data_IF_871880302016
#
_entry.id   IF_871880302016
#
_cell.length_a   1.000
_cell.length_b   1.000
_cell.length_c   1.000
_cell.angle_alpha   90.00
_cell.angle_beta   90.00
_cell.angle_gamma   90.00
#
_symmetry.space_group_name_H-M   'P 1'
#
loop_
_entity.id
_entity.type
_entity.pdbx_description
1 polymer ?
#
# COMPACT_ATOMS: atom_id res chain seq x y z
N UNK A 1 -10.62 -11.91 19.30
CA UNK A 1 -11.23 -12.96 19.19
C UNK A 1 -11.45 -13.48 17.60
N UNK A 2 -10.65 -12.51 16.70
CA UNK A 2 -10.39 -12.68 15.08
C UNK A 2 -9.63 -13.82 15.18
N UNK A 3 -8.04 -13.54 15.70
CA UNK A 3 -7.21 -14.22 15.81
C UNK A 3 -6.97 -15.73 15.26
N UNK A 4 -7.91 -16.36 16.00
CA UNK A 4 -8.21 -17.69 16.14
C UNK A 4 -9.11 -18.43 14.82
N UNK A 5 -9.39 -17.53 13.82
CA UNK A 5 -10.11 -17.83 13.07
C UNK A 5 -9.09 -18.24 11.69
N UNK A 6 -8.48 -19.53 11.66
CA UNK A 6 -7.84 -19.97 10.31
C UNK A 6 -7.83 -19.57 9.30
N UNK A 7 -9.26 -19.30 8.42
CA UNK A 7 -10.06 -18.89 7.58
C UNK A 7 -9.67 -17.76 7.17
N UNK A 8 -9.76 -16.86 8.32
CA UNK A 8 -9.61 -15.53 8.15
C UNK A 8 -7.87 -15.13 7.77
N UNK A 9 -7.56 -15.82 9.14
CA UNK A 9 -5.79 -15.41 8.91
C UNK A 9 -5.27 -16.09 7.60
N UNK A 10 -5.58 -16.87 6.83
CA UNK A 10 -5.33 -17.31 5.48
C UNK A 10 -5.75 -16.47 4.49
N UNK A 11 -6.49 -15.63 4.62
CA UNK A 11 -7.18 -14.48 3.17
C UNK A 11 -6.23 -13.51 3.69
N UNK A 12 -6.08 -12.89 4.80
CA UNK A 12 -5.48 -11.98 5.57
C UNK A 12 -3.66 -12.25 5.16
N UNK A 13 -3.02 -13.21 4.91
CA UNK A 13 -2.00 -13.89 4.80
C UNK A 13 -1.94 -14.09 3.44
N UNK A 14 -3.08 -14.32 2.28
CA UNK A 14 -3.20 -14.44 0.90
C UNK A 14 -2.48 -13.00 0.19
N UNK A 15 -3.08 -11.89 0.92
CA UNK A 15 -3.09 -10.83 0.73
C UNK A 15 -1.84 -9.83 1.19
N UNK A 16 -1.76 -10.13 1.91
CA UNK A 16 -0.18 -9.91 2.59
C UNK A 16 1.04 -10.38 1.80
N UNK A 17 0.47 -11.51 1.48
CA UNK A 17 1.86 -11.84 0.21
C UNK A 17 1.94 -10.94 -1.41
N UNK A 18 0.84 -10.99 -1.50
CA UNK A 18 0.82 -9.96 -2.31
C UNK A 18 1.52 -9.34 -2.27
N UNK A 19 1.25 -8.10 -1.12
CA UNK A 19 1.91 -7.27 -0.56
C UNK A 19 3.14 -6.89 -0.60
N UNK A 20 3.44 -8.15 -0.18
CA UNK A 20 4.96 -8.81 0.27
C UNK A 20 5.90 -8.31 -1.02
N UNK A 21 5.24 -8.93 -2.16
CA UNK A 21 6.15 -9.19 -3.45
C UNK A 21 5.80 -8.04 -4.74
N UNK A 22 4.66 -6.95 -4.53
CA UNK A 22 4.52 -5.51 -4.65
C UNK A 22 5.87 -4.92 -4.16
N UNK A 23 5.86 -4.89 -2.42
CA UNK A 23 7.14 -4.41 -2.09
C UNK A 23 8.55 -4.68 -2.04
N UNK A 24 8.86 -5.60 -2.68
CA UNK A 24 9.87 -6.46 -3.45
C UNK A 24 10.44 -5.44 -4.75
N UNK A 25 9.10 -5.37 -5.47
CA UNK A 25 8.94 -4.83 -7.00
C UNK A 25 9.14 -3.14 -7.06
N UNK A 26 8.91 -2.62 -5.95
CA UNK A 26 8.98 -1.19 -5.56
C UNK A 26 10.46 -1.04 -5.05
N UNK A 27 10.69 -2.20 -4.14
CA UNK A 27 12.53 -1.84 -3.90
C UNK A 27 13.79 -2.31 -4.90
N UNK A 28 12.93 -3.51 -6.27
CA UNK A 28 14.23 -3.26 -7.15
C UNK A 28 14.06 -2.21 -7.94
N UNK A 29 12.98 -1.19 -7.87
CA UNK A 29 13.20 -0.38 -9.00
C UNK A 29 14.01 0.84 -8.25
N UNK A 30 14.95 1.08 -7.12
CA UNK A 30 15.94 1.63 -6.39
C UNK A 30 17.14 1.25 -7.11
N UNK A 31 17.63 -0.39 -7.27
CA UNK A 31 18.15 -0.35 -8.02
C UNK A 31 18.31 -0.87 -9.87
N UNK A 32 17.42 -0.45 -9.81
CA UNK A 32 17.66 -1.27 -11.55
C UNK A 32 16.77 -0.33 -11.77
N UNK A 33 17.51 0.52 -12.84
CA UNK A 33 16.83 2.40 -13.42
C UNK A 33 15.60 1.90 -14.23
N UNK A 34 15.84 0.98 -15.08
CA UNK A 34 14.65 0.53 -15.85
C UNK A 34 13.61 0.02 -15.48
N UNK A 35 13.50 -0.30 -14.14
CA UNK A 35 12.45 -0.66 -13.53
C UNK A 35 12.11 0.80 -12.59
N UNK A 36 12.14 1.66 -12.71
CA UNK A 36 11.81 2.56 -11.86
C UNK A 36 10.50 3.71 -12.39
N UNK A 37 10.01 3.51 -13.57
CA UNK A 37 8.70 3.56 -13.71
C UNK A 37 7.70 2.86 -13.40
N UNK A 38 8.01 1.05 -13.35
CA UNK A 38 7.07 0.43 -13.07
C UNK A 38 6.85 0.31 -11.68
N UNK A 39 8.22 0.89 -10.72
CA UNK A 39 8.54 0.37 -9.25
C UNK A 39 7.28 1.58 -8.94
N UNK A 40 7.58 3.02 -9.18
CA UNK A 40 6.86 4.03 -8.87
C UNK A 40 4.57 3.74 -9.05
N UNK A 41 4.52 3.18 -10.33
CA UNK A 41 3.49 2.98 -10.46
C UNK A 41 2.92 1.53 -9.54
N UNK A 42 3.56 0.85 -9.35
CA UNK A 42 3.07 -0.22 -8.38
C UNK A 42 2.96 0.65 -6.67
N UNK A 43 4.13 1.41 -6.44
CA UNK A 43 3.77 2.04 -5.19
C UNK A 43 2.82 2.82 -4.91
N UNK A 44 2.27 3.44 -6.19
CA UNK A 44 1.07 4.49 -6.11
C UNK A 44 -0.45 3.47 -6.00
N UNK A 45 -0.26 2.55 -6.71
CA UNK A 45 -1.61 1.29 -6.69
C UNK A 45 -1.07 1.10 -5.38
N UNK A 46 -0.78 0.36 -4.72
CA UNK A 46 -0.28 -0.06 -3.31
C UNK A 46 -0.97 1.29 -2.06
N UNK A 47 -0.34 1.87 -2.35
CA UNK A 47 -0.28 3.13 -1.25
C UNK A 47 -1.63 3.92 -0.91
N UNK A 48 -1.93 4.48 -2.34
CA UNK A 48 -3.27 5.10 -2.77
C UNK A 48 -3.91 3.71 -2.63
N UNK A 49 -4.20 2.60 -3.27
CA UNK A 49 -5.31 1.79 -3.26
C UNK A 49 -5.62 1.58 -1.28
N UNK A 50 -5.04 1.41 -0.76
CA UNK A 50 -4.79 0.78 0.78
C UNK A 50 -5.85 2.29 1.07
N UNK A 51 -4.55 3.63 1.32
CA UNK A 51 -5.14 4.81 1.73
C UNK A 51 -7.17 5.03 1.38
N UNK A 52 -7.46 4.84 0.16
CA UNK A 52 -9.14 4.69 -0.77
C UNK A 52 -9.63 3.65 0.60
N UNK A 53 -9.28 2.09 0.45
CA UNK A 53 -9.59 1.52 1.08
C UNK A 53 -10.12 1.71 2.45
N UNK A 54 -8.87 2.22 3.28
CA UNK A 54 -9.28 3.02 4.14
C UNK A 54 -10.41 3.69 4.97
N UNK A 55 -10.05 4.73 4.42
CA UNK A 55 -10.89 5.66 3.99
C UNK A 55 -12.35 5.06 3.74
N UNK A 56 -12.90 4.33 3.18
CA UNK A 56 -13.77 3.83 2.65
C UNK A 56 -14.36 3.03 4.41
N UNK A 57 -13.26 1.89 5.09
CA UNK A 57 -13.66 1.55 5.89
C UNK A 57 -13.95 2.23 6.91
N UNK A 58 -13.26 3.33 7.07
CA UNK A 58 -13.79 4.53 8.39
C UNK A 58 -15.15 4.58 8.20
N UNK A 59 -15.55 4.97 6.94
CA UNK A 59 -16.73 5.41 7.03
C UNK A 59 -17.95 4.31 7.58
N UNK A 60 -17.57 3.26 7.32
CA UNK A 60 -18.49 2.04 6.84
C UNK A 60 -18.07 1.42 8.59
N UNK A 61 -17.06 0.96 9.08
CA UNK A 61 -17.07 0.12 10.01
C UNK A 61 -16.21 0.78 11.35
N UNK A 62 -16.59 1.78 11.09
CA UNK A 62 -16.48 3.33 12.13
C UNK A 62 -14.75 3.49 12.73
N UNK A 63 -14.55 4.18 13.40
CA UNK A 63 -12.76 4.45 13.83
C UNK A 63 -12.06 3.73 14.23
N UNK A 64 -11.25 3.57 13.63
CA UNK A 64 -9.96 2.21 13.80
C UNK A 64 -9.01 2.88 14.87
N UNK A 65 -8.18 2.38 15.44
CA UNK A 65 -7.05 2.52 16.48
C UNK A 65 -6.12 3.75 15.73
N UNK A 66 -5.67 4.13 16.72
CA UNK A 66 -4.66 5.44 16.59
C UNK A 66 -3.08 4.56 15.41
N UNK A 67 -2.50 3.41 15.93
CA UNK A 67 -1.81 3.20 14.69
C UNK A 67 -2.72 2.41 13.45
N UNK A 68 -3.73 2.26 12.83
CA UNK A 68 -4.42 2.01 11.92
C UNK A 68 -4.35 3.50 11.33
N UNK A 69 -4.36 4.56 11.74
CA UNK A 69 -4.50 6.15 11.36
C UNK A 69 -3.43 6.66 11.43
N UNK A 70 -2.22 5.97 11.92
CA UNK A 70 -0.59 6.64 11.32
C UNK A 70 -0.40 5.82 10.11
N UNK A 71 -0.76 4.63 10.09
CA UNK A 71 -0.57 3.72 8.97
C UNK A 71 -1.54 4.82 7.68
N UNK A 72 -2.48 4.99 7.91
CA UNK A 72 -3.32 5.41 6.78
C UNK A 72 -2.55 7.01 6.41
N UNK A 73 -1.96 7.83 6.93
CA UNK A 73 -1.01 8.95 6.84
C UNK A 73 0.02 8.60 6.11
N UNK A 74 0.71 7.61 6.23
CA UNK A 74 2.28 6.99 5.56
C UNK A 74 1.45 6.69 4.34
N UNK A 75 0.53 5.99 4.07
CA UNK A 75 0.14 5.19 2.98
C UNK A 75 -0.07 6.80 1.74
N UNK A 76 -0.65 7.92 2.55
CA UNK A 76 -1.24 8.74 1.58
C UNK A 76 -0.01 9.63 1.35
N UNK A 77 1.17 10.18 2.14
CA UNK A 77 2.23 10.69 2.15
C UNK A 77 2.87 9.89 0.96
N UNK A 78 3.39 8.87 1.19
CA UNK A 78 4.55 7.67 0.23
C UNK A 78 3.35 7.42 -1.08
N UNK A 79 2.40 6.98 -0.98
CA UNK A 79 1.53 7.59 -2.40
C UNK A 79 1.64 8.82 -3.15
N UNK A 80 1.57 9.88 -2.42
CA UNK A 80 1.41 11.11 -2.96
C UNK A 80 2.81 11.39 -3.50
N UNK A 81 4.01 11.40 -2.53
CA UNK A 81 5.39 11.10 -3.11
C UNK A 81 6.01 10.55 -4.86
N UNK A 82 5.39 9.51 -4.35
CA UNK A 82 5.60 8.60 -5.63
C UNK A 82 4.77 8.95 -6.86
N UNK A 83 3.51 9.21 -6.42
CA UNK A 83 2.90 9.80 -7.47
C UNK A 83 3.85 11.38 -8.30
N UNK A 84 3.99 12.24 -7.24
CA UNK A 84 4.44 13.42 -7.83
C UNK A 84 5.55 12.58 -8.51
N UNK A 85 6.87 11.78 -8.33
CA UNK A 85 8.07 11.31 -8.85
C UNK A 85 7.62 11.06 -9.97
N UNK A 86 6.63 9.86 -10.19
CA UNK A 86 6.41 9.35 -11.64
C UNK A 86 6.07 10.61 -12.56
N UNK A 87 5.00 11.68 -12.51
CA UNK A 87 5.31 12.67 -12.79
C UNK A 87 6.08 13.36 -13.26
N UNK A 88 6.57 13.95 -12.72
CA UNK A 88 8.19 14.95 -12.83
C UNK A 88 8.85 13.81 -13.60
N UNK A 89 8.84 12.59 -13.74
CA UNK A 89 9.55 11.42 -14.63
C UNK A 89 9.09 11.21 -15.92
N UNK A 90 7.90 11.94 -16.23
CA UNK A 90 7.44 11.78 -17.47
C UNK A 90 7.24 13.52 -17.89
N UNK A 91 7.26 14.37 -17.49
CA UNK A 91 6.99 15.33 -17.58
C UNK A 91 8.92 16.01 -17.97
#
# INVERSE_FOLDING_TARGET
KLENDVNLLNEMRGVSSVMLLAGVIILLGTFIPELTLTSHSFAILLFLGFAIGRVLSFGLDGKPNKLIVQGLIFELILGGANTFCLVNTLV
#
